data_IF_842509234415
#
_entry.id   IF_842509234415
#
_cell.length_a   1.000
_cell.length_b   1.000
_cell.length_c   1.000
_cell.angle_alpha   90.00
_cell.angle_beta   90.00
_cell.angle_gamma   90.00
#
_symmetry.space_group_name_H-M   'P 1'
#
loop_
_entity.id
_entity.type
_entity.pdbx_description
1 polymer ?
#
# COMPACT_ATOMS: atom_id res chain seq x y z
N UNK A 1 12.34 16.64 17.61
CA UNK A 1 11.35 15.91 16.66
C UNK A 1 11.93 14.13 16.83
N UNK A 2 11.48 13.50 17.31
CA UNK A 2 11.59 12.17 17.72
C UNK A 2 11.47 11.58 15.74
N UNK A 3 12.52 11.50 15.03
CA UNK A 3 12.48 10.68 13.85
C UNK A 3 12.21 9.22 13.74
N UNK A 4 11.02 8.98 13.38
CA UNK A 4 10.35 7.42 13.42
C UNK A 4 11.67 6.53 12.59
N UNK A 5 12.46 6.78 12.17
CA UNK A 5 13.75 6.25 10.90
C UNK A 5 15.07 6.37 11.86
N UNK A 6 15.76 5.41 11.55
CA UNK A 6 17.53 5.23 12.22
C UNK A 6 18.13 6.58 11.09
N UNK A 7 19.10 6.99 11.93
CA UNK A 7 20.28 7.69 10.56
C UNK A 7 20.54 6.52 9.50
N UNK A 8 20.44 7.19 8.13
CA UNK A 8 20.81 6.21 6.87
C UNK A 8 19.66 5.36 7.01
N UNK A 9 18.29 5.44 7.07
CA UNK A 9 17.28 4.57 7.26
C UNK A 9 17.09 4.77 5.52
N UNK A 10 15.98 3.81 5.23
CA UNK A 10 15.16 4.25 4.11
C UNK A 10 13.70 4.55 4.42
N UNK A 11 13.18 5.24 3.85
CA UNK A 11 11.31 5.51 3.42
C UNK A 11 11.18 5.09 1.96
N UNK A 12 10.21 3.96 2.00
CA UNK A 12 9.74 3.79 0.98
C UNK A 12 8.60 4.34 0.56
N UNK A 13 8.15 5.56 -0.07
CA UNK A 13 6.79 5.71 -0.77
C UNK A 13 6.15 4.91 -1.31
N UNK A 14 5.14 4.01 -1.31
CA UNK A 14 4.45 3.00 -1.86
C UNK A 14 3.22 3.51 -2.29
N UNK A 15 2.32 4.86 -1.22
CA UNK A 15 1.57 5.62 -2.16
C UNK A 15 1.42 6.66 -2.61
N UNK A 16 0.77 6.92 -3.24
CA UNK A 16 0.51 8.07 -4.69
C UNK A 16 -0.37 9.24 -4.00
N UNK A 17 0.05 10.01 -3.48
CA UNK A 17 -0.64 11.19 -3.09
C UNK A 17 -0.86 12.51 -4.37
N UNK A 18 -1.40 13.38 -3.84
CA UNK A 18 -2.03 14.11 -5.11
C UNK A 18 -1.13 15.73 -4.50
N UNK A 19 -1.14 15.58 -3.18
CA UNK A 19 -0.32 16.90 -2.44
C UNK A 19 0.69 16.48 -2.30
N UNK A 20 1.67 17.15 -2.80
CA UNK A 20 3.24 17.36 -2.31
C UNK A 20 3.27 17.06 -0.56
N UNK A 21 4.41 16.11 -0.53
CA UNK A 21 4.97 15.99 0.54
C UNK A 21 5.70 17.10 1.36
N UNK A 22 6.17 17.75 2.28
CA UNK A 22 6.95 19.00 2.42
C UNK A 22 8.62 18.08 2.73
N UNK A 23 9.56 18.76 2.61
CA UNK A 23 10.93 17.99 2.73
C UNK A 23 11.76 18.81 3.52
N UNK A 24 12.42 18.81 4.13
CA UNK A 24 13.49 19.24 5.32
C UNK A 24 14.62 18.85 4.76
N UNK A 25 15.35 19.70 3.76
CA UNK A 25 16.72 19.44 3.39
C UNK A 25 17.83 19.62 4.59
N UNK A 26 17.87 20.49 5.59
CA UNK A 26 18.70 20.48 6.40
C UNK A 26 18.78 18.61 7.21
N UNK A 27 17.65 18.12 7.61
CA UNK A 27 17.66 17.15 8.27
C UNK A 27 17.66 15.56 7.38
N UNK A 28 17.47 15.42 5.79
CA UNK A 28 17.85 14.82 5.24
C UNK A 28 19.59 14.67 5.13
N UNK A 29 20.02 15.85 4.70
CA UNK A 29 21.53 15.93 5.32
C UNK A 29 22.17 15.66 6.19
N UNK A 30 21.88 15.91 7.09
CA UNK A 30 22.19 15.21 8.40
C UNK A 30 21.82 14.37 9.45
N UNK A 31 20.72 13.39 8.46
CA UNK A 31 20.73 12.12 9.15
C UNK A 31 21.03 11.08 8.05
N UNK A 32 21.09 11.69 6.52
CA UNK A 32 22.09 10.74 5.74
C UNK A 32 20.60 9.92 5.06
N UNK A 33 19.19 10.42 5.61
CA UNK A 33 18.01 9.40 5.51
C UNK A 33 18.20 9.25 3.70
N UNK A 34 17.48 7.86 2.98
CA UNK A 34 16.86 7.93 1.49
C UNK A 34 15.41 7.81 1.70
N UNK A 35 14.75 8.82 0.91
CA UNK A 35 13.36 7.91 0.64
C UNK A 35 13.85 8.01 -0.88
N UNK A 36 12.67 6.38 -1.56
CA UNK A 36 12.80 6.23 -2.99
C UNK A 36 11.07 5.86 -3.09
N UNK A 37 10.80 5.88 -4.27
CA UNK A 37 9.33 5.42 -4.49
C UNK A 37 9.25 3.98 -5.21
N UNK A 38 8.40 3.17 -4.55
CA UNK A 38 7.74 2.05 -5.42
C UNK A 38 6.43 1.45 -5.79
N UNK A 39 5.86 1.34 -7.00
CA UNK A 39 4.73 1.13 -7.27
C UNK A 39 4.16 -0.28 -8.29
N UNK A 40 3.73 -1.31 -7.74
CA UNK A 40 3.59 -2.57 -8.24
C UNK A 40 5.16 -3.35 -8.05
N UNK A 41 5.05 -4.53 -8.82
CA UNK A 41 6.05 -5.33 -8.56
C UNK A 41 5.92 -6.03 -9.79
N UNK A 42 7.30 -6.36 -10.31
CA UNK A 42 8.11 -7.45 -11.93
C UNK A 42 6.74 -8.47 -11.47
N UNK A 43 6.87 -8.93 -12.33
CA UNK A 43 6.07 -10.85 -12.54
C UNK A 43 7.04 -12.07 -11.90
N UNK A 44 8.53 -11.52 -11.84
CA UNK A 44 9.49 -12.50 -11.01
C UNK A 44 8.94 -12.20 -9.60
N UNK A 45 9.24 -11.16 -9.07
CA UNK A 45 8.78 -10.10 -7.66
C UNK A 45 7.33 -11.24 -7.49
N UNK A 46 6.50 -11.16 -8.42
CA UNK A 46 5.04 -11.54 -7.80
C UNK A 46 4.71 -13.12 -7.51
N UNK A 47 5.25 -13.93 -8.58
CA UNK A 47 5.73 -15.45 -8.32
C UNK A 47 6.31 -15.45 -6.81
N UNK A 48 7.51 -14.87 -6.80
CA UNK A 48 8.53 -15.30 -5.25
C UNK A 48 7.29 -14.76 -3.99
N UNK A 49 6.24 -13.53 -4.07
CA UNK A 49 5.30 -13.26 -3.18
C UNK A 49 3.94 -14.20 -3.41
N UNK A 50 3.52 -14.82 -4.28
CA UNK A 50 2.53 -16.23 -4.40
C UNK A 50 3.28 -17.29 -3.77
N UNK A 51 4.44 -17.68 -3.85
CA UNK A 51 4.86 -19.12 -3.61
C UNK A 51 5.24 -18.33 -1.86
N UNK A 52 6.00 -17.63 -1.04
CA UNK A 52 6.14 -17.09 -0.03
C UNK A 52 4.23 -17.04 0.41
N UNK A 53 3.03 -16.42 0.04
CA UNK A 53 1.93 -17.21 0.31
C UNK A 53 1.18 -18.27 0.53
N UNK A 54 1.85 -19.46 0.13
CA UNK A 54 1.38 -20.84 -0.60
C UNK A 54 2.06 -21.41 0.82
N UNK A 55 3.24 -21.17 1.36
CA UNK A 55 4.03 -20.95 2.54
C UNK A 55 3.62 -20.83 3.81
N UNK A 56 3.68 -19.23 4.20
CA UNK A 56 2.68 -18.82 4.84
C UNK A 56 1.41 -17.61 4.70
N UNK A 57 0.30 -18.00 4.80
CA UNK A 57 -0.12 -17.36 4.37
C UNK A 57 -0.46 -15.94 4.78
N UNK A 58 -0.58 -15.03 3.84
CA UNK A 58 -0.52 -13.29 4.16
C UNK A 58 -1.61 -13.12 3.59
N UNK A 59 -2.81 -13.03 4.62
CA UNK A 59 -4.28 -13.31 4.66
C UNK A 59 -4.29 -11.20 4.76
N UNK A 60 -5.33 -10.81 3.74
CA UNK A 60 -5.76 -9.59 4.00
C UNK A 60 -7.48 -9.43 4.19
N UNK A 61 -7.80 -8.42 5.04
CA UNK A 61 -9.97 -8.59 5.26
C UNK A 61 -10.11 -8.26 3.94
N UNK A 62 -10.83 -9.30 3.30
CA UNK A 62 -11.48 -8.72 1.88
C UNK A 62 -13.15 -9.17 2.84
N UNK A 63 -13.79 -7.81 1.93
CA UNK A 63 -15.38 -7.86 1.68
C UNK A 63 -15.89 -8.34 0.47
N UNK A 64 -16.54 -9.59 0.07
CA UNK A 64 -17.10 -9.59 -1.65
C UNK A 64 -18.25 -9.56 -2.07
N UNK A 65 -18.29 -8.90 -2.48
CA UNK A 65 -19.23 -8.01 -3.31
C UNK A 65 -19.84 -8.73 -4.81
N UNK A 66 -21.00 -8.46 -4.95
CA UNK A 66 -21.49 -8.74 -6.32
C UNK A 66 -20.96 -7.62 -7.80
N UNK A 67 -21.17 -7.81 -8.93
CA UNK A 67 -21.16 -6.72 -9.59
C UNK A 67 -21.68 -5.84 -9.58
N UNK A 68 -23.01 -5.80 -9.25
CA UNK A 68 -24.20 -5.06 -8.79
C UNK A 68 -23.88 -3.90 -7.60
N UNK A 69 -23.18 -4.18 -6.91
CA UNK A 69 -22.88 -3.61 -5.31
C UNK A 69 -21.33 -2.77 -5.86
N UNK A 70 -20.60 -2.44 -6.98
CA UNK A 70 -19.69 -1.96 -7.48
C UNK A 70 -19.81 -0.36 -7.09
N UNK A 71 -20.84 0.44 -7.49
CA UNK A 71 -20.88 1.61 -7.08
C UNK A 71 -21.15 2.17 -5.55
N UNK A 72 -21.67 1.28 -4.59
CA UNK A 72 -22.11 1.62 -3.60
C UNK A 72 -20.81 0.92 -2.99
N UNK A 73 -19.80 0.08 -3.36
CA UNK A 73 -18.78 0.16 -2.57
C UNK A 73 -17.64 1.01 -2.75
N UNK A 74 -17.62 1.63 -4.09
CA UNK A 74 -16.53 2.72 -4.24
C UNK A 74 -17.14 4.18 -3.33
N UNK A 75 -18.21 4.28 -3.23
CA UNK A 75 -18.22 5.91 -2.68
C UNK A 75 -18.18 5.36 -0.85
N UNK A 76 -18.27 4.04 -0.46
CA UNK A 76 -18.01 3.68 1.17
C UNK A 76 -15.97 3.61 0.91
N UNK A 77 -15.55 3.04 -0.17
CA UNK A 77 -14.21 3.27 -0.20
C UNK A 77 -13.52 4.64 -0.35
N UNK A 78 -14.16 5.48 -1.07
CA UNK A 78 -13.31 6.84 -0.90
C UNK A 78 -13.89 7.50 0.63
N UNK A 79 -14.60 6.87 1.34
CA UNK A 79 -15.08 7.51 2.48
C UNK A 79 -14.27 7.02 3.95
N UNK A 80 -13.75 6.29 2.45
CA UNK A 80 -12.56 5.51 4.32
C UNK A 80 -13.62 4.27 4.90
N UNK A 81 -14.49 3.66 4.40
CA UNK A 81 -15.45 2.98 5.29
C UNK A 81 -15.36 1.52 5.01
N UNK A 82 -14.61 1.33 4.08
CA UNK A 82 -14.19 -0.01 3.65
C UNK A 82 -13.13 -0.67 4.98
N UNK A 83 -13.80 -2.06 5.27
CA UNK A 83 -12.39 -2.72 6.22
C UNK A 83 -11.81 -3.68 5.88
N UNK A 84 -11.52 -3.10 4.68
CA UNK A 84 -10.07 -3.94 3.94
C UNK A 84 -9.98 -3.89 2.11
N UNK A 85 -10.57 -4.82 1.68
CA UNK A 85 -10.67 -5.11 -0.08
C UNK A 85 -11.69 -5.70 -0.19
N UNK A 86 -12.21 -4.59 -1.27
CA UNK A 86 -13.80 -5.53 -2.08
C UNK A 86 -13.00 -6.20 -3.36
N UNK A 87 -13.91 -7.75 -3.11
CA UNK A 87 -13.91 -8.29 -4.27
C UNK A 87 -15.47 -8.55 -4.77
N UNK A 88 -14.58 -8.55 -6.23
CA UNK A 88 -16.12 -8.72 -6.79
C UNK A 88 -16.23 -10.23 -7.23
N UNK A 89 -17.33 -11.36 -7.20
CA UNK A 89 -17.37 -12.15 -7.22
C UNK A 89 -18.53 -12.33 -8.69
N UNK A 90 -18.06 -12.99 -9.92
CA UNK A 90 -19.01 -13.68 -11.00
C UNK A 90 -19.28 -14.61 -10.49
N UNK A 91 -19.01 -15.33 -9.48
CA UNK A 91 -20.07 -17.00 -10.10
C UNK A 91 -21.33 -16.37 -9.24
N UNK A 92 -22.20 -16.92 -9.92
CA UNK A 92 -23.77 -16.49 -10.19
C UNK A 92 -24.03 -17.99 -9.12
#
# INVERSE_FOLDING_TARGET
MVAGIRPRGRIIAAAMVFQPVPLIQEWLTATGVLITGTSVGTRQEMRELVAMHADKPLETTVEVIGLEEVSAALVALERGQSKGRYVISFAR
#
